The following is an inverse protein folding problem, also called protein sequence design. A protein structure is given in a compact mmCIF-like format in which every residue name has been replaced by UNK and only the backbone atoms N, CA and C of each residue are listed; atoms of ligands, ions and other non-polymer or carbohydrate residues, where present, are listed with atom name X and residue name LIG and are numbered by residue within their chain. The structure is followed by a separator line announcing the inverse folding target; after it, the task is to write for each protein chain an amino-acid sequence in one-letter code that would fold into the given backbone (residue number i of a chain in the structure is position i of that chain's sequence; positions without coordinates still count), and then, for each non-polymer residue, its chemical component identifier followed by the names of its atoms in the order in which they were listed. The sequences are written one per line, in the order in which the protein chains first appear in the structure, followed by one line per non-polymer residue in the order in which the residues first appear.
data_IF_795169569236
#
_entry.id   IF_795169569236
#
_cell.length_a   1.000
_cell.length_b   1.000
_cell.length_c   1.000
_cell.angle_alpha   90.00
_cell.angle_beta   90.00
_cell.angle_gamma   90.00
#
_symmetry.space_group_name_H-M   'P 1'
#
loop_
_entity.id
_entity.type
_entity.pdbx_description
1 polymer ?
#
# COMPACT_ATOMS: atom_id res chain seq x y z
N UNK A 1 16.90 11.14 -26.22
CA UNK A 1 16.42 11.45 -27.80
C UNK A 1 15.43 11.82 -27.60
N UNK A 2 14.39 10.88 -27.93
CA UNK A 2 13.17 10.51 -27.90
C UNK A 2 12.57 11.46 -26.93
N UNK A 3 12.08 11.47 -26.12
CA UNK A 3 11.46 12.30 -25.00
C UNK A 3 12.37 14.44 -25.04
N UNK A 4 13.38 13.88 -25.71
CA UNK A 4 13.61 15.82 -25.66
C UNK A 4 13.12 16.27 -27.19
N UNK A 5 13.56 15.08 -27.92
CA UNK A 5 12.91 15.45 -29.28
C UNK A 5 11.17 15.57 -29.21
N UNK A 6 10.30 14.59 -28.73
CA UNK A 6 8.84 15.02 -28.72
C UNK A 6 8.59 16.57 -27.66
N UNK A 7 9.72 16.72 -26.62
CA UNK A 7 9.48 17.98 -25.75
C UNK A 7 9.92 18.88 -26.43
N UNK A 8 10.71 19.03 -27.64
CA UNK A 8 10.87 20.23 -28.55
C UNK A 8 9.86 20.20 -29.78
N UNK A 9 8.65 18.95 -29.95
CA UNK A 9 8.11 19.05 -30.89
C UNK A 9 6.98 19.62 -30.16
N UNK A 10 6.56 20.08 -28.71
CA UNK A 10 5.56 20.61 -28.55
C UNK A 10 5.99 22.09 -27.34
N UNK A 11 6.99 22.20 -27.99
CA UNK A 11 7.90 23.73 -27.49
C UNK A 11 8.19 23.50 -25.95
N UNK A 12 8.12 22.70 -25.05
CA UNK A 12 8.16 22.29 -23.78
C UNK A 12 9.04 22.13 -23.35
N UNK A 13 9.82 22.33 -22.18
CA UNK A 13 11.32 21.90 -21.70
C UNK A 13 11.51 20.42 -21.54
N UNK A 14 12.22 19.81 -22.31
CA UNK A 14 12.33 18.36 -21.90
C UNK A 14 12.47 18.02 -20.44
N UNK A 15 11.44 17.02 -19.56
CA UNK A 15 11.63 16.74 -18.68
C UNK A 15 12.04 15.17 -18.54
N UNK A 16 13.29 14.97 -18.39
CA UNK A 16 13.80 13.58 -18.75
C UNK A 16 13.20 12.69 -17.27
N UNK A 17 12.67 11.71 -17.61
CA UNK A 17 11.79 10.64 -16.36
C UNK A 17 12.52 9.55 -16.76
N UNK A 18 13.01 8.67 -15.65
CA UNK A 18 13.75 7.48 -15.66
C UNK A 18 12.32 6.24 -16.21
N UNK A 19 12.44 5.04 -16.60
CA UNK A 19 11.79 4.38 -16.17
C UNK A 19 11.80 3.83 -15.04
N UNK A 20 10.75 3.47 -14.03
CA UNK A 20 10.82 2.47 -13.00
C UNK A 20 10.19 1.41 -13.55
N UNK A 21 11.25 0.25 -12.56
CA UNK A 21 11.27 -1.03 -12.88
C UNK A 21 10.52 -1.58 -11.73
N UNK A 22 9.41 -2.65 -11.65
CA UNK A 22 8.82 -3.07 -10.09
C UNK A 22 9.36 -3.78 -9.24
N UNK A 23 9.43 -3.71 -7.96
CA UNK A 23 10.48 -4.68 -7.36
C UNK A 23 9.71 -5.63 -5.94
N UNK A 24 10.04 -6.84 -5.68
CA UNK A 24 9.01 -7.47 -5.34
C UNK A 24 9.05 -7.23 -3.79
N UNK A 25 9.88 -5.97 -3.51
CA UNK A 25 10.45 -6.06 -2.01
C UNK A 25 9.95 -4.63 -1.53
N UNK A 26 9.42 -3.46 -2.61
CA UNK A 26 9.09 -2.22 -2.02
C UNK A 26 7.35 -2.43 -2.28
N UNK A 27 7.08 -1.70 -1.48
CA UNK A 27 5.29 -1.62 -1.52
C UNK A 27 4.91 -0.77 -2.48
N UNK A 28 4.30 -0.72 -3.37
CA UNK A 28 3.69 0.39 -4.55
C UNK A 28 4.53 0.20 -5.20
N UNK A 29 5.21 -0.65 -5.21
CA UNK A 29 6.74 -0.33 -6.87
C UNK A 29 5.74 -0.89 -8.28
N UNK A 30 4.88 -1.51 -8.13
CA UNK A 30 3.83 -2.20 -9.35
C UNK A 30 3.32 -0.95 -9.96
N UNK A 31 2.05 -0.07 -8.99
CA UNK A 31 1.50 1.01 -8.90
C UNK A 31 2.69 2.20 -9.21
N UNK A 32 3.49 2.64 -9.00
CA UNK A 32 4.81 3.46 -9.59
C UNK A 32 5.17 3.06 -10.83
N UNK A 33 5.59 1.67 -10.79
CA UNK A 33 5.92 1.74 -12.43
C UNK A 33 4.32 1.57 -13.44
N UNK A 34 3.12 1.52 -13.27
CA UNK A 34 2.43 1.85 -14.39
C UNK A 34 2.53 2.92 -14.20
N UNK A 35 1.93 3.95 -13.54
CA UNK A 35 1.86 5.26 -13.22
C UNK A 35 2.97 6.00 -13.98
N UNK A 36 4.17 5.96 -13.88
CA UNK A 36 5.40 5.66 -14.60
C UNK A 36 5.37 5.24 -16.09
N UNK A 37 4.99 4.36 -16.88
CA UNK A 37 4.32 3.80 -17.88
C UNK A 37 3.67 4.76 -18.38
N UNK A 38 2.47 5.14 -18.23
CA UNK A 38 1.64 6.39 -18.53
C UNK A 38 1.86 7.12 -18.85
N UNK A 39 3.20 7.85 -17.89
CA UNK A 39 3.57 8.94 -18.13
C UNK A 39 4.42 8.83 -19.18
N UNK A 40 5.32 7.88 -19.40
CA UNK A 40 5.93 7.82 -20.95
C UNK A 40 5.43 7.08 -21.88
N UNK A 41 4.35 6.91 -22.09
CA UNK A 41 3.82 5.52 -22.78
C UNK A 41 4.18 6.58 -24.62
N UNK A 42 4.03 7.77 -25.05
CA UNK A 42 4.59 8.15 -26.30
C UNK A 42 5.91 8.16 -26.48
N UNK A 43 7.06 8.21 -25.71
CA UNK A 43 8.35 7.74 -25.53
C UNK A 43 8.28 6.00 -25.82
N UNK A 44 7.33 5.06 -24.76
CA UNK A 44 7.80 3.88 -25.12
C UNK A 44 7.05 3.26 -26.50
N UNK A 45 6.17 4.31 -26.85
CA UNK A 45 6.00 3.83 -28.27
C UNK A 45 6.71 4.04 -29.67
N UNK A 46 7.46 5.08 -29.34
CA UNK A 46 8.04 5.96 -30.55
C UNK A 46 9.47 4.91 -30.32
N UNK A 47 10.15 4.79 -29.20
CA UNK A 47 10.74 3.52 -28.86
C UNK A 47 10.57 2.59 -29.86
N UNK A 48 9.54 1.77 -29.55
CA UNK A 48 8.98 0.54 -30.32
C UNK A 48 9.94 0.48 -32.49
N UNK A 49 8.36 1.90 -32.33
CA UNK A 49 8.59 2.11 -33.66
C UNK A 49 10.08 2.20 -34.68
N UNK A 50 10.95 2.84 -33.17
CA UNK A 50 12.44 2.81 -34.16
C UNK A 50 13.03 1.86 -33.85
N UNK A 51 12.96 0.62 -32.85
CA UNK A 51 13.25 -0.71 -33.06
C UNK A 51 13.12 -1.20 -33.90
N UNK A 52 11.46 -1.13 -34.36
CA UNK A 52 10.91 -2.23 -35.77
C UNK A 52 11.45 -1.36 -37.17
N UNK A 53 11.60 -0.29 -37.08
CA UNK A 53 12.36 0.35 -38.43
C UNK A 53 13.70 -0.14 -38.66
N UNK A 54 14.82 -0.03 -37.38
CA UNK A 54 15.70 -0.48 -37.45
C UNK A 54 16.19 -1.77 -37.67
N UNK A 55 15.40 -3.15 -37.36
CA UNK A 55 15.26 -4.09 -37.71
C UNK A 55 14.87 -4.35 -39.29
N UNK A 56 14.21 -3.22 -39.50
CA UNK A 56 13.35 -3.61 -41.03
C UNK A 56 14.75 -3.61 -42.00
N UNK A 57 15.10 -1.99 -41.69
CA UNK A 57 16.40 -1.62 -42.35
C UNK A 57 17.56 -2.64 -42.52
N UNK A 58 17.86 -3.37 -41.45
CA UNK A 58 18.54 -4.91 -41.20
C UNK A 58 18.52 -5.72 -42.12
N UNK A 59 17.44 -5.90 -41.82
CA UNK A 59 16.32 -7.26 -42.90
C UNK A 59 16.37 -7.41 -44.35
N UNK A 60 15.55 -5.75 -44.79
CA UNK A 60 15.58 -5.68 -45.80
C UNK A 60 17.00 -5.91 -47.56
N UNK A 61 18.04 -6.07 -46.76
CA UNK A 61 19.00 -6.64 -48.05
C UNK A 61 18.80 -8.28 -47.98
N UNK A 62 18.86 -8.50 -47.24
CA UNK A 62 18.55 -10.41 -46.65
C UNK A 62 17.26 -10.58 -47.24
N UNK A 63 16.02 -9.76 -47.69
CA UNK A 63 14.84 -10.16 -48.39
C UNK A 63 15.25 -9.60 -49.56
N UNK A 64 15.79 -9.51 -50.20
CA UNK A 64 16.63 -9.24 -51.56
C UNK A 64 17.25 -10.09 -52.32
N UNK A 65 17.98 -10.94 -51.05
CA UNK A 65 18.98 -12.36 -51.70
C UNK A 65 18.19 -13.92 -51.95
N UNK A 66 17.62 -14.15 -52.73
CA UNK A 66 16.91 -15.22 -52.88
C UNK A 66 17.71 -16.39 -52.74
N UNK A 67 18.59 -16.38 -52.85
CA UNK A 67 19.41 -18.11 -53.26
C UNK A 67 20.64 -17.99 -52.04
N UNK A 68 20.84 -17.81 -51.09
CA UNK A 68 22.18 -17.88 -50.00
C UNK A 68 21.68 -18.57 -48.63
N UNK A 69 21.80 -19.50 -48.73
CA UNK A 69 21.84 -20.52 -46.88
C UNK A 69 22.59 -19.47 -46.16
N UNK A 70 22.00 -18.58 -45.17
CA UNK A 70 22.29 -17.95 -44.30
C UNK A 70 21.51 -17.42 -43.13
N UNK A 71 22.90 -17.71 -42.08
CA UNK A 71 21.71 -17.91 -40.48
C UNK A 71 20.79 -16.56 -40.12
N UNK A 72 19.83 -16.96 -40.04
CA UNK A 72 18.73 -16.21 -39.60
C UNK A 72 19.26 -15.02 -38.60
N UNK A 73 18.70 -14.08 -39.17
CA UNK A 73 19.22 -12.71 -38.71
C UNK A 73 18.33 -12.54 -37.01
N UNK A 74 19.25 -12.28 -36.24
CA UNK A 74 18.80 -12.11 -34.67
C UNK A 74 17.18 -11.54 -34.92
N UNK A 75 16.68 -12.31 -34.51
CA UNK A 75 15.31 -11.74 -34.43
C UNK A 75 14.75 -10.68 -33.24
N UNK A 76 14.23 -9.59 -33.21
CA UNK A 76 14.39 -8.40 -32.01
C UNK A 76 13.26 -9.22 -31.33
N UNK A 77 13.94 -8.62 -30.26
CA UNK A 77 12.76 -9.31 -28.64
C UNK A 77 11.17 -9.19 -29.05
N UNK A 78 10.48 -10.56 -28.79
CA UNK A 78 9.15 -10.85 -28.99
C UNK A 78 8.10 -9.71 -28.61
N UNK A 79 8.54 -8.82 -27.84
CA UNK A 79 7.25 -7.64 -27.20
C UNK A 79 7.35 -6.66 -28.58
N UNK A 80 8.68 -6.35 -29.64
CA UNK A 80 9.07 -5.31 -30.12
C UNK A 80 8.45 -6.00 -31.34
N UNK A 81 8.47 -7.33 -31.67
CA UNK A 81 8.04 -7.79 -32.94
C UNK A 81 6.42 -7.66 -32.94
N UNK A 82 6.05 -8.26 -31.60
CA UNK A 82 4.43 -7.48 -31.10
C UNK A 82 3.71 -6.34 -32.15
N UNK A 83 4.42 -5.40 -32.03
CA UNK A 83 4.28 -3.71 -31.95
C UNK A 83 3.46 -3.31 -30.79
N UNK A 84 4.61 -3.64 -29.22
CA UNK A 84 4.64 -3.21 -27.98
C UNK A 84 3.46 -3.01 -27.62
N UNK A 85 2.84 -2.24 -26.61
CA UNK A 85 1.69 -2.64 -25.48
C UNK A 85 0.05 -1.78 -26.94
N UNK A 86 -0.55 -2.85 -27.23
CA UNK A 86 -2.14 -2.09 -28.20
C UNK A 86 -2.59 -0.93 -26.97
N UNK A 87 -3.48 -0.35 -27.36
CA UNK A 87 -4.52 0.55 -27.15
C UNK A 87 -5.20 0.17 -26.31
N UNK A 88 -5.63 -1.40 -26.13
CA UNK A 88 -6.34 -2.20 -25.46
C UNK A 88 -5.69 -1.92 -24.17
N UNK A 89 -4.16 -2.50 -24.26
CA UNK A 89 -3.36 -2.82 -22.71
C UNK A 89 -2.98 -1.55 -21.75
N UNK A 90 -2.95 -0.06 -22.87
CA UNK A 90 -2.91 0.74 -22.40
C UNK A 90 -4.12 1.24 -21.18
N UNK A 91 -5.66 1.02 -22.13
CA UNK A 91 -6.32 0.76 -21.54
C UNK A 91 -6.55 0.25 -20.06
N UNK A 92 -6.29 -0.83 -20.40
CA UNK A 92 -5.87 -1.81 -19.03
C UNK A 92 -5.19 -1.39 -17.81
N UNK A 93 -3.82 -0.76 -18.34
CA UNK A 93 -2.60 -0.47 -17.38
C UNK A 93 -4.11 0.80 -16.58
N UNK A 94 -4.36 1.36 -17.69
CA UNK A 94 -5.05 2.84 -17.16
C UNK A 94 -5.94 2.16 -15.97
N UNK A 95 -6.33 1.25 -15.76
CA UNK A 95 -7.76 0.80 -14.92
C UNK A 95 -6.82 0.53 -13.74
N UNK A 96 -5.62 -0.48 -13.72
CA UNK A 96 -5.15 -0.68 -13.15
C UNK A 96 -4.07 0.23 -11.70
N UNK A 97 -3.84 1.60 -12.61
CA UNK A 97 -3.54 2.48 -11.79
C UNK A 97 -4.72 2.98 -11.26
N UNK A 98 -6.35 3.21 -11.15
CA UNK A 98 -7.45 3.47 -11.02
C UNK A 98 -7.27 2.30 -9.76
N UNK A 99 -7.50 1.14 -9.92
CA UNK A 99 -7.72 -0.02 -8.91
C UNK A 99 -6.28 0.23 -7.75
N UNK A 100 -5.66 0.49 -8.01
CA UNK A 100 -4.19 0.48 -7.09
C UNK A 100 -4.17 1.61 -6.27
N UNK A 101 -4.66 2.93 -7.13
CA UNK A 101 -4.72 4.33 -6.79
C UNK A 101 -5.06 4.69 -5.00
N UNK A 102 -6.06 3.98 -4.75
CA UNK A 102 -7.15 4.09 -3.58
C UNK A 102 -5.93 2.86 -2.29
N UNK A 103 -5.05 1.95 -2.69
CA UNK A 103 -4.20 1.05 -2.00
C UNK A 103 -3.04 1.95 -1.94
N UNK A 104 -2.21 2.95 -2.80
CA UNK A 104 -1.05 3.68 -2.47
C UNK A 104 -1.31 4.57 -1.58
N UNK A 105 -2.92 5.35 -1.88
CA UNK A 105 -3.02 6.41 -0.93
C UNK A 105 -3.63 6.00 0.15
N UNK A 106 -3.69 5.09 0.68
CA UNK A 106 -3.89 4.41 2.03
C UNK A 106 -2.55 3.65 2.58
N UNK A 107 -1.92 3.50 2.03
CA UNK A 107 0.12 3.19 2.39
C UNK A 107 0.21 3.84 2.71
N UNK A 108 0.44 5.14 2.18
CA UNK A 108 1.03 6.63 2.36
C UNK A 108 0.35 7.73 3.59
N UNK A 109 -0.62 6.91 3.74
CA UNK A 109 -1.35 7.84 4.78
C UNK A 109 -1.14 6.72 6.12
N UNK A 110 -0.81 5.70 6.36
CA UNK A 110 -0.71 4.62 7.29
C UNK A 110 0.67 4.71 7.83
N UNK A 111 1.73 4.64 6.46
CA UNK A 111 2.71 5.11 6.89
C UNK A 111 3.66 6.16 7.43
N UNK A 112 2.57 7.58 7.32
CA UNK A 112 3.37 8.42 7.22
C UNK A 112 2.97 8.78 9.04
N UNK A 113 4.39 9.18 9.53
CA UNK A 113 4.17 10.22 10.50
C UNK A 113 4.29 11.29 10.09
N UNK A 114 2.82 11.99 9.52
CA UNK A 114 3.64 13.33 8.96
C UNK A 114 3.59 14.63 9.39
N UNK A 115 4.03 15.27 8.62
CA UNK A 115 4.66 16.45 8.87
C UNK A 115 4.05 17.18 10.38
N UNK A 116 3.21 16.80 10.89
CA UNK A 116 2.73 17.31 12.28
C UNK A 116 2.42 15.88 12.98
N UNK A 117 2.27 15.16 12.50
CA UNK A 117 2.10 13.95 13.68
C UNK A 117 0.61 13.79 13.35
N UNK A 118 -0.68 14.16 12.11
CA UNK A 118 -1.72 14.08 12.16
C UNK A 118 -2.17 12.82 11.90
N UNK A 119 -1.19 11.71 10.82
CA UNK A 119 -1.82 10.73 10.08
C UNK A 119 -0.93 9.69 10.75
N UNK A 120 -1.13 8.37 10.17
CA UNK A 120 -0.41 7.29 10.91
C UNK A 120 -0.78 6.65 12.13
N UNK A 121 -1.78 7.16 13.00
CA UNK A 121 -2.50 6.70 14.10
C UNK A 121 -3.78 5.50 13.95
N UNK A 122 -3.59 4.70 15.06
CA UNK A 122 -4.09 2.86 14.86
C UNK A 122 -5.59 3.30 14.84
N UNK A 123 -6.20 4.69 14.88
CA UNK A 123 -8.13 4.52 14.80
C UNK A 123 -8.03 5.21 13.46
N UNK A 124 -6.97 5.59 12.53
CA UNK A 124 -7.10 5.35 11.20
C UNK A 124 -7.74 4.37 10.74
N UNK A 125 -6.91 3.51 11.25
CA UNK A 125 -6.66 1.90 10.04
C UNK A 125 -8.12 1.41 9.74
N UNK A 126 -9.29 1.19 11.15
CA UNK A 126 -10.41 0.50 10.23
C UNK A 126 -11.33 1.24 9.73
N UNK A 127 -11.13 2.98 9.63
CA UNK A 127 -11.86 3.82 8.61
C UNK A 127 -10.97 3.82 7.34
N UNK A 128 -9.93 3.84 7.48
CA UNK A 128 -9.35 3.73 6.31
C UNK A 128 -9.76 2.28 5.10
N UNK A 129 -9.96 1.14 5.84
CA UNK A 129 -10.80 -0.33 5.61
C UNK A 129 -11.82 -0.01 5.29
N UNK A 130 -13.00 0.59 5.61
CA UNK A 130 -14.11 0.71 5.07
C UNK A 130 -13.99 1.35 4.02
N UNK A 131 -13.05 2.79 3.46
CA UNK A 131 -13.07 3.12 3.04
C UNK A 131 -12.29 2.20 1.16
N UNK A 132 -11.57 1.93 1.67
CA UNK A 132 -10.95 1.15 0.50
C UNK A 132 -12.12 -0.09 -0.02
N UNK A 133 -12.88 -0.86 1.05
CA UNK A 133 -14.24 -1.41 0.64
C UNK A 133 -15.03 -0.73 -0.50
N UNK A 134 -15.16 0.30 -0.02
CA UNK A 134 -16.20 1.30 -0.92
C UNK A 134 -15.30 1.67 -2.16
N UNK A 135 -14.67 1.97 -2.29
CA UNK A 135 -13.25 2.10 -3.61
C UNK A 135 -13.37 0.94 -4.31
N UNK A 136 -13.33 0.04 -3.99
CA UNK A 136 -13.46 -1.18 -4.30
C UNK A 136 -15.17 -1.78 -5.25
N UNK A 137 -15.99 -1.23 -4.60
CA UNK A 137 -17.20 -1.81 -5.05
C UNK A 137 -17.45 -0.27 -6.04
N UNK A 138 -17.07 0.61 -5.76
CA UNK A 138 -17.30 1.60 -6.86
C UNK A 138 -16.64 1.46 -8.02
N UNK A 139 -15.54 0.95 -7.88
CA UNK A 139 -14.87 0.50 -9.22
C UNK A 139 -15.70 -0.64 -9.90
N UNK A 140 -15.99 -1.88 -9.09
CA UNK A 140 -16.57 -2.89 -9.68
C UNK A 140 -17.97 -2.45 -10.21
N UNK A 141 -18.85 -1.40 -9.55
CA UNK A 141 -19.71 -1.03 -10.26
C UNK A 141 -19.96 -0.55 -11.75
N UNK A 142 -18.62 0.31 -11.90
CA UNK A 142 -18.15 0.99 -13.12
C UNK A 142 -18.06 0.36 -13.99
N UNK A 143 -17.26 -0.95 -13.67
CA UNK A 143 -16.72 -1.66 -14.62
C UNK A 143 -17.91 -2.65 -15.20
N UNK A 144 -18.96 -3.05 -14.54
CA UNK A 144 -20.68 -3.80 -15.34
C UNK A 144 -20.89 -3.05 -16.26
N UNK A 145 -20.88 -1.71 -16.42
CA UNK A 145 -21.34 -0.82 -17.55
C UNK A 145 -20.38 -0.53 -18.90
N UNK A 146 -19.42 -1.28 -18.89
CA UNK A 146 -18.20 -1.39 -19.35
C UNK A 146 -18.79 -2.40 -20.60
N UNK A 147 -18.69 -1.88 -21.88
CA UNK A 147 -19.17 -2.67 -23.45
C UNK A 147 -17.27 -3.43 -23.41
N UNK A 148 -17.63 -4.53 -23.18
CA UNK A 148 -16.15 -4.77 -23.65
C UNK A 148 -16.10 -6.17 -25.43
N UNK A 149 -16.87 -5.39 -25.86
CA UNK A 149 -17.24 -5.86 -27.71
C UNK A 149 -16.33 -4.58 -28.42
N UNK A 150 -16.21 -3.58 -27.89
CA UNK A 150 -15.42 -2.71 -28.42
C UNK A 150 -13.78 -3.06 -28.69
N UNK A 151 -13.05 -2.61 -29.41
CA UNK A 151 -12.28 -2.61 -30.00
C UNK A 151 -11.10 -2.20 -29.06
N UNK A 152 -11.83 -0.76 -28.19
CA UNK A 152 -10.48 -0.06 -27.18
C UNK A 152 -10.84 -0.30 -26.21
N UNK A 153 -11.96 -1.06 -25.79
CA UNK A 153 -12.46 -1.60 -24.19
C UNK A 153 -10.92 -2.04 -23.51
N UNK A 154 -10.81 -2.07 -22.38
CA UNK A 154 -10.01 -2.99 -21.42
C UNK A 154 -10.28 -4.13 -21.25
N UNK A 155 -9.52 -4.96 -20.55
CA UNK A 155 -9.68 -6.38 -20.85
C UNK A 155 -10.67 -7.07 -19.81
N UNK A 156 -11.38 -8.14 -20.41
CA UNK A 156 -12.97 -8.33 -19.37
C UNK A 156 -12.25 -9.04 -17.97
N UNK A 157 -10.84 -9.83 -18.10
CA UNK A 157 -10.31 -10.30 -16.46
C UNK A 157 -10.63 -9.20 -15.30
N UNK A 158 -10.45 -8.01 -15.75
CA UNK A 158 -10.51 -6.43 -14.62
C UNK A 158 -11.03 -7.13 -13.40
N UNK A 159 -12.76 -7.55 -13.98
CA UNK A 159 -13.80 -7.74 -12.46
C UNK A 159 -13.24 -8.96 -12.16
N UNK A 160 -12.91 -9.85 -12.00
CA UNK A 160 -12.14 -10.68 -11.74
C UNK A 160 -11.18 -10.14 -10.60
N UNK A 161 -10.05 -9.69 -11.26
CA UNK A 161 -8.98 -8.41 -10.64
C UNK A 161 -9.73 -7.88 -8.72
N UNK A 162 -10.24 -7.09 -9.55
CA UNK A 162 -11.07 -6.28 -8.18
C UNK A 162 -11.95 -7.24 -7.53
N UNK A 163 -12.58 -8.78 -7.73
CA UNK A 163 -13.21 -9.64 -6.85
C UNK A 163 -11.94 -10.19 -6.05
N UNK A 164 -10.66 -10.40 -7.02
CA UNK A 164 -9.24 -11.07 -5.85
C UNK A 164 -9.11 -9.51 -4.49
N UNK A 165 -8.72 -8.22 -4.87
CA UNK A 165 -8.37 -6.92 -4.11
C UNK A 165 -9.51 -7.41 -3.16
N UNK A 166 -10.78 -7.33 -3.59
CA UNK A 166 -12.00 -7.48 -2.15
C UNK A 166 -11.93 -8.77 -1.48
N UNK A 167 -11.67 -10.12 -1.87
CA UNK A 167 -11.77 -11.08 -1.11
C UNK A 167 -10.17 -10.96 -0.20
N UNK A 168 -9.58 -10.21 -0.64
CA UNK A 168 -8.09 -9.87 -0.20
C UNK A 168 -8.64 -9.23 1.02
N UNK A 169 -8.79 -8.11 0.86
CA UNK A 169 -9.65 -6.96 1.56
C UNK A 169 -9.93 -7.67 2.59
N UNK A 170 -10.94 -8.33 2.51
CA UNK A 170 -11.99 -9.03 3.95
C UNK A 170 -11.16 -9.96 4.28
N UNK A 171 -10.06 -10.65 4.38
CA UNK A 171 -9.33 -11.68 4.70
C UNK A 171 -8.72 -10.65 5.40
N UNK A 172 -8.09 -9.75 5.26
CA UNK A 172 -7.52 -8.75 6.37
C UNK A 172 -8.41 -8.15 7.12
N UNK A 173 -9.66 -7.34 6.73
CA UNK A 173 -10.52 -6.79 7.59
C UNK A 173 -11.16 -8.04 8.62
N UNK A 174 -11.20 -9.16 8.32
CA UNK A 174 -11.65 -10.04 9.44
C UNK A 174 -10.49 -10.53 10.33
N UNK A 175 -9.11 -10.13 10.69
CA UNK A 175 -8.30 -9.89 11.32
C UNK A 175 -8.44 -9.35 12.92
N UNK A 176 -9.16 -7.91 12.40
CA UNK A 176 -9.81 -6.68 13.27
C UNK A 176 -10.27 -7.52 14.58
N UNK A 177 -11.03 -8.78 14.37
CA UNK A 177 -11.84 -8.95 15.55
C UNK A 177 -11.14 -9.34 16.43
N UNK A 178 -10.01 -10.08 16.22
CA UNK A 178 -9.10 -10.38 16.99
C UNK A 178 -7.88 -9.55 17.80
N UNK A 179 -8.37 -7.93 17.27
CA UNK A 179 -7.25 -7.30 17.64
C UNK A 179 -8.30 -6.04 18.20
N UNK A 180 -8.78 -5.71 19.50
CA UNK A 180 -9.26 -4.57 20.34
C UNK A 180 -8.69 -3.56 20.58
N UNK A 181 -7.26 -3.42 19.88
CA UNK A 181 -6.50 -2.62 19.74
C UNK A 181 -7.10 -1.46 19.01
N UNK A 182 -7.66 -1.89 17.72
CA UNK A 182 -8.23 -1.01 16.63
C UNK A 182 -9.57 -0.13 17.27
N UNK A 183 -10.49 -1.12 17.57
CA UNK A 183 -11.63 -0.86 18.55
C UNK A 183 -11.18 0.47 19.69
N UNK A 184 -10.64 0.02 20.32
CA UNK A 184 -9.56 0.92 21.24
C UNK A 184 -9.81 2.55 20.73
N UNK A 185 -8.56 2.43 20.14
CA UNK A 185 -7.83 3.13 19.55
C UNK A 185 -9.52 4.45 18.71
N UNK A 186 -10.20 4.15 17.84
CA UNK A 186 -11.51 4.59 17.44
C UNK A 186 -12.53 4.95 18.66
N UNK A 187 -12.76 4.39 19.59
CA UNK A 187 -13.83 4.79 20.32
C UNK A 187 -12.76 5.76 21.37
N UNK A 188 -11.77 5.64 21.59
CA UNK A 188 -10.86 6.76 22.31
C UNK A 188 -11.22 7.90 21.78
N UNK A 189 -10.74 7.75 19.97
CA UNK A 189 -10.87 9.59 19.89
C UNK A 189 -12.11 10.14 19.78
N UNK A 190 -11.82 11.52 20.36
CA UNK A 190 -12.74 12.12 20.25
C UNK A 190 -14.20 12.45 19.54
N UNK A 191 -13.74 12.47 18.28
CA UNK A 191 -14.09 12.40 17.09
C UNK A 191 -15.21 11.11 16.45
N UNK A 192 -14.25 10.34 16.31
CA UNK A 192 -14.96 8.85 16.30
C UNK A 192 -15.66 7.92 17.13
N UNK A 193 -15.51 8.16 18.38
CA UNK A 193 -16.00 7.85 19.61
C UNK A 193 -17.52 7.08 18.83
N UNK A 194 -18.12 7.84 18.27
CA UNK A 194 -19.63 6.80 17.77
C UNK A 194 -19.85 6.30 16.51
N UNK A 195 -18.66 6.53 15.72
CA UNK A 195 -18.22 6.40 14.12
C UNK A 195 -18.72 5.23 13.91
N UNK A 196 -18.03 3.91 14.52
CA UNK A 196 -18.27 2.66 14.54
C UNK A 196 -19.63 1.95 14.38
N UNK A 197 -20.46 2.75 15.70
CA UNK A 197 -21.81 2.67 15.86
C UNK A 197 -23.01 2.99 15.02
N UNK A 198 -22.02 4.12 13.85
CA UNK A 198 -22.91 4.71 12.75
C UNK A 198 -22.57 3.72 11.79
N UNK A 199 -21.53 3.16 11.51
CA UNK A 199 -20.34 2.31 10.56
C UNK A 199 -21.56 1.14 10.00
N UNK A 200 -21.66 0.45 11.44
CA UNK A 200 -22.29 -0.93 11.22
C UNK A 200 -23.83 -0.95 12.03
N UNK A 201 -24.83 -0.08 12.20
CA UNK A 201 -25.55 0.80 12.49
C UNK A 201 -26.63 -0.70 11.98
N UNK A 202 -27.31 -1.42 12.24
CA UNK A 202 -28.18 -2.37 11.69
C UNK A 202 -29.12 -1.61 10.98
N UNK A 203 -29.50 -1.47 9.37
CA UNK A 203 -30.28 -0.35 9.21
C UNK A 203 -31.44 -0.82 9.29
N UNK A 204 -32.44 -0.08 9.42
CA UNK A 204 -34.07 0.09 9.64
C UNK A 204 -34.80 -1.00 9.35
N UNK A 205 -34.33 -0.81 7.58
CA UNK A 205 -34.94 -1.98 7.00
C UNK A 205 -34.40 -3.10 6.85
N UNK A 206 -33.74 -3.67 7.60
CA UNK A 206 -33.20 -4.85 7.91
C UNK A 206 -33.82 -5.70 8.53
N UNK A 207 -34.32 -6.96 7.70
CA UNK A 207 -35.00 -7.88 8.45
C UNK A 207 -34.42 -9.08 8.54
N UNK A 208 -33.64 -9.73 9.71
CA UNK A 208 -33.28 -11.12 9.53
C UNK A 208 -33.58 -12.38 9.26
N UNK A 209 -34.74 -11.90 9.15
CA UNK A 209 -35.20 -13.58 8.55
C UNK A 209 -35.23 -13.65 6.83
N UNK A 210 -35.01 -12.23 6.27
CA UNK A 210 -35.24 -12.12 4.83
C UNK A 210 -33.45 -11.75 4.60
N UNK A 211 -32.80 -11.01 4.91
CA UNK A 211 -31.24 -10.48 4.72
C UNK A 211 -30.29 -11.64 5.59
N UNK A 212 -30.60 -12.30 6.25
CA UNK A 212 -29.71 -12.83 7.65
C UNK A 212 -29.17 -12.11 8.17
N UNK A 213 -27.94 -12.96 9.33
CA UNK A 213 -27.49 -12.55 10.58
C UNK A 213 -26.83 -10.86 9.74
N UNK A 214 -26.87 -9.97 10.11
CA UNK A 214 -26.06 -8.89 9.90
C UNK A 214 -24.92 -8.82 9.88
N UNK A 215 -24.14 -8.27 8.78
CA UNK A 215 -22.25 -8.84 8.81
C UNK A 215 -21.55 -9.05 9.89
N UNK A 216 -22.09 -7.65 10.92
CA UNK A 216 -20.79 -7.39 12.28
C UNK A 216 -22.05 -7.56 13.06
N UNK A 217 -23.19 -8.37 13.18
CA UNK A 217 -24.10 -8.72 14.81
C UNK A 217 -22.93 -9.33 16.12
N UNK A 218 -23.12 -8.41 17.05
CA UNK A 218 -22.23 -8.64 18.09
C UNK A 218 -21.05 -8.11 18.03
N UNK A 219 -20.24 -7.69 16.96
CA UNK A 219 -19.04 -7.44 16.88
C UNK A 219 -18.77 -6.07 18.31
N UNK A 220 -19.44 -5.11 17.65
CA UNK A 220 -19.01 -4.05 18.40
C UNK A 220 -19.06 -4.79 20.41
N UNK A 221 -20.16 -5.36 20.61
CA UNK A 221 -20.48 -5.54 21.97
C UNK A 221 -19.08 -6.70 22.24
N UNK A 222 -18.90 -7.75 21.40
CA UNK A 222 -17.88 -8.83 21.48
C UNK A 222 -16.46 -7.36 21.87
N UNK A 223 -15.88 -6.74 21.15
CA UNK A 223 -14.52 -6.10 21.16
C UNK A 223 -15.01 -4.79 22.41
N UNK A 224 -15.85 -4.53 22.80
CA UNK A 224 -16.24 -3.43 24.02
C UNK A 224 -16.20 -3.99 25.35
N UNK A 225 -16.66 -5.45 25.19
CA UNK A 225 -16.52 -6.17 26.43
C UNK A 225 -14.81 -6.72 26.52
N UNK A 226 -14.21 -6.44 25.75
CA UNK A 226 -12.73 -7.00 25.36
C UNK A 226 -11.74 -5.83 25.67
N UNK A 227 -12.40 -4.99 25.62
CA UNK A 227 -11.48 -3.59 25.82
C UNK A 227 -12.10 -2.96 26.82
N UNK A 228 -13.22 -3.19 27.82
CA UNK A 228 -13.51 -3.54 29.17
C UNK A 228 -12.75 -4.02 30.11
N UNK A 229 -12.07 -5.12 29.66
CA UNK A 229 -11.15 -6.32 30.15
C UNK A 229 -10.18 -5.96 30.51
N UNK A 230 -9.84 -5.32 29.19
CA UNK A 230 -8.18 -5.29 29.29
C UNK A 230 -7.96 -3.67 30.00
N UNK A 231 -9.12 -2.66 30.00
CA UNK A 231 -9.08 -1.67 31.09
C UNK A 231 -9.03 -1.87 32.66
N UNK A 232 -9.78 -3.01 33.03
CA UNK A 232 -9.77 -2.79 34.17
C UNK A 232 -8.23 -3.71 34.57
N UNK A 233 -7.74 -4.55 33.58
CA UNK A 233 -6.63 -5.14 33.99
C UNK A 233 -5.60 -4.29 34.37
N UNK A 234 -5.54 -2.95 33.06
CA UNK A 234 -4.64 -2.04 33.78
C UNK A 234 -4.95 -0.77 34.91
N UNK A 235 -6.01 -0.75 35.30
CA UNK A 235 -6.59 -0.26 36.69
C UNK A 235 -6.43 -0.97 37.48
N UNK A 236 -6.37 -2.18 37.69
CA UNK A 236 -5.68 -2.67 38.88
C UNK A 236 -4.22 -2.84 38.78
N UNK A 237 -3.29 -3.15 37.74
CA UNK A 237 -2.16 -2.81 37.95
C UNK A 237 -1.45 -1.60 38.23
N UNK A 238 -2.34 -0.22 37.67
CA UNK A 238 -1.87 0.94 38.31
C UNK A 238 -2.44 1.36 39.79
N UNK A 239 -3.06 0.24 40.27
CA UNK A 239 -3.32 0.53 41.82
C UNK A 239 -2.26 -0.15 42.74
N UNK A 240 -2.41 -0.91 42.23
CA UNK A 240 -0.81 -2.23 42.38
C UNK A 240 0.37 -1.48 42.81
N UNK A 241 0.83 -0.76 41.88
CA UNK A 241 1.75 0.00 41.42
C UNK A 241 1.71 1.41 42.44
N UNK A 242 0.24 2.38 42.81
CA UNK A 242 0.18 2.68 43.28
C UNK A 242 0.21 3.18 44.58
N UNK A 243 -0.07 1.68 45.14
CA UNK A 243 -0.20 1.54 46.89
C UNK A 243 1.20 1.30 47.30
N UNK A 244 2.80 0.90 46.36
CA UNK A 244 3.63 1.32 46.52
C UNK A 244 5.08 1.85 46.10
N UNK A 245 4.22 3.22 45.69
CA UNK A 245 5.25 4.69 45.13
C UNK A 245 4.08 5.98 45.55
N UNK A 246 4.81 6.74 46.51
CA UNK A 246 4.66 8.31 46.96
C UNK A 246 4.52 8.74 45.69
N UNK A 247 3.83 9.41 45.52
CA UNK A 247 3.19 10.15 43.80
C UNK A 247 4.61 11.30 44.35
N UNK A 248 4.73 11.43 42.41
CA UNK A 248 6.20 12.15 42.33
C UNK A 248 5.60 13.05 42.16
N UNK A 249 6.44 14.30 43.27
CA UNK A 249 5.76 16.31 43.12
C UNK A 249 6.05 15.85 41.36
N UNK A 250 5.69 16.74 40.75
CA UNK A 250 5.41 17.72 39.70
C UNK A 250 6.86 18.35 39.56
N UNK A 251 7.53 18.09 38.65
CA UNK A 251 8.73 18.58 38.50
C UNK A 251 8.43 20.28 37.53
N UNK A 252 8.87 21.47 37.95
CA UNK A 252 8.44 22.71 36.58
C UNK A 252 9.13 22.05 35.64
N UNK A 253 8.95 22.71 34.42
CA UNK A 253 9.29 22.67 33.04
C UNK A 253 10.88 23.64 33.34
N UNK A 254 11.94 22.78 32.63
CA UNK A 254 13.15 23.89 32.86
C UNK A 254 13.37 24.07 31.13
N UNK A 255 13.36 25.02 30.28
CA UNK A 255 14.10 25.75 29.84
C UNK A 255 14.68 24.94 28.70
N UNK A 256 14.83 25.39 27.22
CA UNK A 256 15.40 25.80 25.91
C UNK A 256 16.54 25.85 26.39
N UNK A 257 17.39 25.27 26.16
CA UNK A 257 18.89 25.42 24.98
C UNK A 257 19.87 24.25 24.97
N UNK A 258 19.84 23.43 23.61
CA UNK A 258 21.25 23.05 22.92
C UNK A 258 20.91 23.40 21.38
N UNK A 259 21.73 23.79 20.62
CA UNK A 259 21.63 24.15 19.16
C UNK A 259 20.86 22.66 18.21
N UNK A 260 20.11 22.82 17.93
CA UNK A 260 18.97 22.43 16.76
C UNK A 260 20.35 21.53 15.67
N UNK A 261 21.14 22.12 15.43
CA UNK A 261 21.95 21.71 14.24
C UNK A 261 23.08 20.33 15.30
N UNK A 262 23.62 20.68 16.12
CA UNK A 262 24.58 19.52 16.64
C UNK A 262 24.36 18.15 16.77
N UNK A 263 22.64 18.09 17.47
CA UNK A 263 22.31 17.22 17.60
C UNK A 263 21.27 16.15 16.59
N UNK A 264 21.43 16.64 15.38
CA UNK A 264 20.91 16.87 13.81
C UNK A 264 22.05 15.55 13.43
N UNK A 265 22.95 16.41 12.93
CA UNK A 265 24.16 15.80 12.38
C UNK A 265 24.66 14.60 13.40
N UNK A 266 24.67 14.58 14.81
CA UNK A 266 24.88 13.26 15.33
C UNK A 266 23.80 11.91 15.23
N UNK A 267 22.66 12.18 15.20
CA UNK A 267 21.64 11.48 14.85
C UNK A 267 21.67 11.01 14.06
N UNK A 268 21.87 11.83 12.71
CA UNK A 268 22.13 11.38 11.22
C UNK A 268 23.23 10.48 10.88
N UNK A 269 24.21 10.70 11.40
CA UNK A 269 25.22 9.74 11.55
C UNK A 269 25.33 8.19 12.20
N UNK A 270 23.85 8.15 12.98
CA UNK A 270 24.26 7.01 13.92
C UNK A 270 22.94 6.28 13.39
N UNK A 271 22.12 6.76 12.40
CA UNK A 271 20.64 6.32 11.59
C UNK A 271 21.37 5.44 10.26
N UNK A 272 22.67 6.58 9.63
CA UNK A 272 23.07 5.60 8.86
C UNK A 272 23.55 4.65 8.97
N UNK A 273 23.98 3.91 10.13
CA UNK A 273 25.34 3.74 10.13
C UNK A 273 24.03 2.09 10.88
N UNK A 274 23.00 2.34 11.12
CA UNK A 274 21.91 0.91 12.05
C UNK A 274 21.34 0.71 10.59
N UNK A 275 20.75 1.27 9.54
CA UNK A 275 20.33 1.67 8.35
C UNK A 275 21.14 0.05 7.59
N UNK A 276 22.56 0.44 7.41
CA UNK A 276 23.39 -0.61 6.63
C UNK A 276 23.47 -1.80 7.46
N UNK A 277 23.24 -1.78 8.73
CA UNK A 277 23.53 -3.03 9.69
C UNK A 277 21.92 -4.08 9.75
N UNK A 278 21.13 -3.18 8.89
CA UNK A 278 19.37 -3.53 8.86
C UNK A 278 18.85 -4.21 7.95
N UNK A 279 19.93 -4.52 6.70
CA UNK A 279 19.87 -4.76 4.95
C UNK A 279 19.97 -6.20 5.13
N UNK A 280 20.22 -6.92 6.15
CA UNK A 280 21.18 -8.52 5.62
C UNK A 280 19.34 -9.64 6.26
N UNK A 281 18.57 -9.55 6.97
CA UNK A 281 17.50 -10.54 7.26
C UNK A 281 16.06 -9.20 7.38
N UNK A 282 15.28 -10.01 7.31
CA UNK A 282 13.62 -9.73 7.74
C UNK A 282 13.18 -10.23 8.62
N UNK A 283 13.00 -8.82 9.66
CA UNK A 283 12.97 -8.54 10.86
C UNK A 283 11.43 -9.49 11.49
N UNK A 284 10.48 -9.66 10.88
CA UNK A 284 9.58 -10.63 11.53
C UNK A 284 9.68 -12.34 10.75
N UNK A 285 10.56 -12.70 10.06
CA UNK A 285 11.50 -13.78 10.45
C UNK A 285 12.11 -14.70 11.06
N UNK A 286 12.65 -13.29 11.91
CA UNK A 286 13.93 -13.42 12.96
C UNK A 286 12.70 -13.72 14.22
N UNK A 287 12.14 -13.23 14.53
CA UNK A 287 11.00 -12.76 15.79
C UNK A 287 10.33 -13.83 15.91
N UNK A 288 9.83 -14.71 14.26
CA UNK A 288 8.85 -15.97 14.78
C UNK A 288 10.19 -17.10 14.96
N UNK A 289 11.56 -16.96 15.01
CA UNK A 289 12.74 -18.43 15.00
C UNK A 289 13.04 -18.27 16.37
N UNK A 290 12.80 -16.55 17.21
CA UNK A 290 13.39 -16.95 18.22
C UNK A 290 11.94 -17.98 19.25
N UNK A 291 13.20 -18.60 20.07
CA UNK A 291 12.13 -19.83 21.09
C UNK A 291 11.24 -18.83 22.24
N UNK A 292 10.38 -18.62 22.51
CA UNK A 292 9.68 -17.52 23.48
C UNK A 292 10.13 -18.05 25.19
N UNK A 293 10.47 -16.98 25.46
CA UNK A 293 11.34 -16.75 26.92
C UNK A 293 10.46 -17.41 27.49
N UNK A 294 11.44 -18.67 28.60
CA UNK A 294 10.61 -19.49 29.45
C UNK A 294 10.10 -18.27 30.52
N UNK A 295 9.32 -18.97 31.45
CA UNK A 295 8.22 -18.68 32.23
C UNK A 295 9.21 -18.05 33.75
N UNK A 296 10.41 -18.74 33.66
CA UNK A 296 11.20 -18.43 34.81
C UNK A 296 12.16 -16.94 34.63
N UNK A 297 12.38 -17.17 33.35
CA UNK A 297 13.30 -15.76 33.44
C UNK A 297 12.76 -14.22 33.38
N UNK A 298 13.94 -13.68 34.04
CA UNK A 298 13.35 -12.53 34.36
C UNK A 298 12.96 -11.23 33.66
N UNK A 299 13.26 -11.38 32.17
CA UNK A 299 12.88 -10.72 31.10
C UNK A 299 11.41 -10.61 31.01
N UNK A 300 10.47 -12.14 31.34
CA UNK A 300 9.30 -12.25 30.84
C UNK A 300 8.14 -11.31 32.08
N UNK A 301 8.98 -11.26 33.29
CA UNK A 301 8.42 -10.90 34.71
C UNK A 301 8.14 -9.03 34.33
N UNK A 302 8.92 -8.42 33.56
CA UNK A 302 8.81 -6.97 33.06
C UNK A 302 9.60 -6.28 32.08
N UNK A 303 8.72 -6.25 31.27
CA UNK A 303 9.39 -5.77 30.14
C UNK A 303 9.98 -4.15 29.64
N UNK A 304 9.72 -3.55 30.73
CA UNK A 304 10.28 -2.25 30.93
C UNK A 304 11.76 -2.15 31.86
N UNK A 305 12.53 -3.36 31.76
CA UNK A 305 14.17 -2.82 32.17
C UNK A 305 14.90 -3.41 31.07
N UNK A 306 14.52 -2.51 29.68
CA UNK A 306 15.44 -2.32 28.49
C UNK A 306 15.82 -0.82 28.80
#
# INVERSE_FOLDING_TARGET
RLQRDEAEAIGVTANIRQLVKPVKTRWNSYFDTFVRAAELHSPIDSYIEFKLKEHSAATAPLRRRKNREQLPAAQPRLYVREGGLSGKDWATITEYIQLLEPFAEATRLLEGRGRHGRHGAIWEVLVTFEWLLDQLKALKDRLKDVNYEDPDAPEDHLVTHVNLAHSKLAEYYEKFDNAPVYYAATVLHPRYKNHLAALWKVPNTHITARDGVHYRDGWLDNNHRAFLRMWQERSNAAVDVADAITPPQKKPQLGLSASRSAFLQSSIKTNLRQVEASLKEDKYKIWRRQPALAKEDRLSLNPLLY
#
